data_IF_851113327090
#
_entry.id   IF_851113327090
#
_cell.length_a   1.000
_cell.length_b   1.000
_cell.length_c   1.000
_cell.angle_alpha   90.00
_cell.angle_beta   90.00
_cell.angle_gamma   90.00
#
_symmetry.space_group_name_H-M   'P 1'
#
loop_
_entity.id
_entity.type
_entity.pdbx_description
1 polymer ?
#
# COMPACT_ATOMS: atom_id res chain seq x y z
N UNK A 1 15.99 2.02 -7.48
CA UNK A 1 15.32 1.38 -8.44
C UNK A 1 13.63 1.94 -7.80
N UNK A 2 12.77 1.89 -8.57
CA UNK A 2 11.76 2.62 -7.96
C UNK A 2 11.03 1.41 -7.73
N UNK A 3 10.14 1.39 -6.02
CA UNK A 3 9.43 0.02 -5.54
C UNK A 3 8.19 -0.15 -6.48
N UNK A 4 7.69 -1.24 -6.74
CA UNK A 4 6.57 -1.38 -7.69
C UNK A 4 5.51 -2.03 -6.52
N UNK A 5 4.52 -2.19 -6.63
CA UNK A 5 3.30 -2.83 -5.96
C UNK A 5 2.20 -2.87 -6.55
N UNK A 6 1.57 -4.61 -6.91
CA UNK A 6 1.15 -5.39 -8.02
C UNK A 6 0.33 -6.09 -7.12
N UNK A 7 -0.77 -6.71 -7.64
CA UNK A 7 -1.90 -7.20 -7.24
C UNK A 7 -2.31 -7.70 -8.57
N UNK A 8 -2.39 -8.55 -9.04
CA UNK A 8 -3.19 -10.16 -9.61
C UNK A 8 -4.34 -10.62 -9.21
N UNK A 9 -5.27 -10.49 -9.92
CA UNK A 9 -6.36 -11.03 -9.46
C UNK A 9 -7.47 -11.94 -10.57
N UNK A 10 -7.65 -13.42 -10.36
CA UNK A 10 -8.61 -14.07 -10.79
C UNK A 10 -9.63 -14.60 -10.15
N UNK A 11 -10.77 -14.71 -10.43
CA UNK A 11 -12.36 -15.19 -9.92
C UNK A 11 -11.73 -16.57 -10.16
N UNK A 12 -11.84 -17.21 -8.71
CA UNK A 12 -11.55 -18.87 -8.47
C UNK A 12 -13.03 -19.39 -8.76
N UNK A 13 -13.21 -20.80 -9.69
CA UNK A 13 -14.55 -22.03 -9.82
C UNK A 13 -14.97 -22.13 -7.68
N UNK A 14 -16.18 -21.50 -7.12
CA UNK A 14 -16.58 -22.03 -6.74
C UNK A 14 -15.94 -23.17 -5.61
N UNK A 15 -16.57 -24.24 -6.47
CA UNK A 15 -16.48 -25.79 -5.73
C UNK A 15 -14.61 -26.32 -5.39
N UNK A 16 -13.55 -25.10 -6.14
CA UNK A 16 -12.47 -25.35 -6.45
C UNK A 16 -11.44 -24.24 -4.93
N UNK A 17 -12.20 -23.51 -4.41
CA UNK A 17 -11.65 -22.61 -3.39
C UNK A 17 -10.94 -23.18 -2.14
N UNK A 18 -11.85 -24.59 -1.65
CA UNK A 18 -11.19 -25.25 -0.52
C UNK A 18 -9.64 -26.21 -1.51
N UNK A 19 -10.26 -26.46 -2.69
CA UNK A 19 -8.63 -27.35 -3.02
C UNK A 19 -7.42 -26.29 -3.44
N UNK A 20 -7.98 -25.07 -3.37
CA UNK A 20 -7.06 -23.96 -3.85
C UNK A 20 -6.47 -23.72 -2.30
N UNK A 21 -7.03 -23.53 -1.37
CA UNK A 21 -6.91 -23.23 0.03
C UNK A 21 -5.85 -24.21 0.60
N UNK A 22 -6.17 -25.82 0.35
CA UNK A 22 -5.41 -26.86 0.58
C UNK A 22 -4.04 -26.31 -0.13
N UNK A 23 -3.32 -26.00 -1.58
CA UNK A 23 -2.42 -25.94 -2.45
C UNK A 23 -1.85 -24.80 -1.72
N UNK A 24 -2.21 -23.50 -0.90
CA UNK A 24 -1.61 -22.72 -0.49
C UNK A 24 -0.93 -23.02 1.03
N UNK A 25 -1.85 -23.94 1.32
CA UNK A 25 -1.28 -24.26 2.92
C UNK A 25 -0.35 -25.40 2.33
N UNK A 26 -0.06 -26.07 1.77
CA UNK A 26 1.08 -26.90 1.13
C UNK A 26 2.28 -26.19 0.70
N UNK A 27 2.27 -25.12 -0.21
CA UNK A 27 2.85 -24.26 -0.26
C UNK A 27 3.47 -23.43 0.71
N UNK A 28 3.12 -23.02 2.16
CA UNK A 28 3.62 -22.59 2.79
C UNK A 28 4.06 -23.75 3.58
N UNK A 29 3.59 -24.48 3.79
CA UNK A 29 4.78 -25.74 4.40
C UNK A 29 5.98 -26.34 4.06
N UNK A 30 5.96 -26.07 2.53
CA UNK A 30 7.22 -26.27 2.35
C UNK A 30 8.40 -25.07 2.54
N UNK A 31 7.99 -23.90 2.12
CA UNK A 31 8.11 -22.93 2.64
C UNK A 31 8.92 -22.69 3.58
N UNK A 32 8.26 -22.81 5.01
CA UNK A 32 8.63 -23.43 6.44
C UNK A 32 9.28 -24.32 6.69
N UNK A 33 9.23 -25.87 5.94
CA UNK A 33 9.86 -26.91 6.32
C UNK A 33 11.60 -26.62 5.72
N UNK A 34 11.95 -25.92 4.61
CA UNK A 34 12.96 -25.50 5.02
C UNK A 34 13.88 -24.51 5.78
N UNK A 35 12.90 -24.10 7.33
CA UNK A 35 13.18 -23.34 7.83
C UNK A 35 14.53 -24.42 9.48
N UNK A 36 15.05 -25.65 8.78
CA UNK A 36 16.01 -26.12 9.42
C UNK A 36 16.92 -25.30 10.48
N UNK A 37 17.53 -25.45 11.17
CA UNK A 37 18.72 -24.77 11.97
C UNK A 37 19.67 -24.63 10.81
N UNK A 38 20.55 -23.60 10.77
CA UNK A 38 21.14 -22.89 9.77
C UNK A 38 21.08 -23.05 8.86
N UNK A 39 19.14 -23.23 7.97
CA UNK A 39 19.21 -23.23 6.36
C UNK A 39 18.84 -21.88 6.59
N UNK A 40 18.80 -21.13 5.39
CA UNK A 40 17.97 -19.75 5.24
C UNK A 40 16.14 -20.19 5.33
N UNK A 41 15.89 -19.48 5.88
CA UNK A 41 14.41 -19.61 5.70
C UNK A 41 14.18 -19.09 3.77
N UNK A 42 12.94 -19.71 3.03
CA UNK A 42 12.59 -19.29 1.83
C UNK A 42 13.44 -19.36 0.43
N UNK A 43 14.37 -20.10 0.85
CA UNK A 43 15.87 -20.29 -0.02
C UNK A 43 15.58 -20.12 -1.67
N UNK A 44 14.16 -20.58 -2.10
CA UNK A 44 13.71 -20.49 -3.31
C UNK A 44 13.29 -19.03 -3.97
N UNK A 45 12.19 -18.35 -3.12
CA UNK A 45 11.76 -16.90 -3.62
C UNK A 45 13.29 -16.17 -2.88
N UNK A 46 13.69 -15.90 -1.92
CA UNK A 46 14.88 -14.95 -1.32
C UNK A 46 16.12 -15.40 -2.38
N UNK A 47 16.05 -16.28 -3.05
CA UNK A 47 17.17 -16.27 -3.79
C UNK A 47 16.39 -15.93 -5.18
N UNK A 48 15.96 -16.86 -5.50
CA UNK A 48 15.36 -16.81 -6.96
C UNK A 48 14.40 -15.34 -7.73
N UNK A 49 13.96 -14.28 -6.61
CA UNK A 49 13.65 -13.02 -7.06
C UNK A 49 14.10 -12.16 -6.18
N UNK A 50 15.44 -11.77 -5.45
CA UNK A 50 16.02 -10.63 -4.95
C UNK A 50 15.61 -9.27 -5.17
N UNK A 51 14.73 -8.97 -6.01
CA UNK A 51 14.02 -8.09 -5.64
C UNK A 51 12.63 -7.55 -4.48
N UNK A 52 12.28 -8.71 -4.43
CA UNK A 52 10.94 -8.71 -3.72
C UNK A 52 11.06 -9.09 -1.92
N UNK A 53 10.10 -7.67 -1.68
CA UNK A 53 10.22 -7.45 -0.55
C UNK A 53 9.54 -8.06 0.26
N UNK A 54 7.74 -8.22 0.01
CA UNK A 54 6.93 -8.64 0.04
C UNK A 54 5.67 -9.72 -0.72
N UNK A 55 5.22 -11.00 -0.64
CA UNK A 55 4.25 -11.03 -1.44
C UNK A 55 3.06 -12.07 -0.20
N UNK A 56 2.06 -11.96 -0.86
CA UNK A 56 0.67 -12.95 -0.43
C UNK A 56 -0.09 -13.09 -1.47
N UNK A 57 -0.42 -14.70 -1.37
CA UNK A 57 -1.85 -15.36 -1.74
C UNK A 57 -2.50 -15.12 -0.81
N UNK A 58 -3.75 -15.30 -1.67
CA UNK A 58 -4.71 -14.99 -0.32
C UNK A 58 -6.16 -15.55 -1.30
N UNK A 59 -6.96 -16.60 -0.76
CA UNK A 59 -8.18 -17.11 -1.37
C UNK A 59 -8.74 -16.24 -0.63
N UNK A 60 -9.87 -14.61 -1.63
CA UNK A 60 -10.47 -13.99 -0.69
C UNK A 60 -12.18 -14.82 -0.86
N UNK A 61 -13.09 -14.98 -0.02
CA UNK A 61 -14.49 -15.49 -0.23
C UNK A 61 -15.25 -14.16 -0.26
N UNK A 62 -16.47 -14.34 -0.41
CA UNK A 62 -17.65 -13.40 -0.94
C UNK A 62 -18.98 -13.91 -0.59
N UNK A 63 -19.58 -13.29 -0.52
CA UNK A 63 -21.40 -14.31 -0.32
C UNK A 63 -21.55 -13.88 -1.53
N UNK A 64 -21.31 -12.60 -2.10
CA UNK A 64 -22.34 -12.26 -3.69
C UNK A 64 -21.54 -12.52 -4.68
N UNK A 65 -20.18 -12.47 -4.88
CA UNK A 65 -19.24 -13.11 -5.76
C UNK A 65 -18.64 -14.22 -5.76
N UNK A 66 -18.47 -14.93 -6.78
CA UNK A 66 -16.92 -16.12 -6.67
C UNK A 66 -16.11 -15.50 -6.11
N UNK A 67 -15.20 -16.07 -5.56
CA UNK A 67 -14.09 -16.47 -4.60
C UNK A 67 -13.24 -15.88 -5.62
N UNK A 68 -12.18 -14.95 -4.83
CA UNK A 68 -10.84 -14.20 -5.85
C UNK A 68 -9.31 -15.15 -5.85
N UNK A 69 -8.27 -15.34 -6.24
CA UNK A 69 -7.40 -15.88 -5.78
C UNK A 69 -6.69 -14.48 -6.43
N UNK A 70 -6.00 -14.13 -4.91
CA UNK A 70 -5.49 -12.44 -4.93
C UNK A 70 -3.51 -12.65 -4.41
N UNK A 71 -2.87 -12.13 -5.98
CA UNK A 71 -1.61 -12.15 -5.59
C UNK A 71 -1.03 -11.31 -5.57
N UNK A 72 -0.56 -10.36 -4.35
CA UNK A 72 -0.24 -9.69 -4.28
C UNK A 72 1.19 -9.36 -4.02
N UNK A 73 2.01 -8.67 -4.74
CA UNK A 73 3.83 -8.38 -4.06
C UNK A 73 4.12 -7.15 -4.47
N UNK A 74 5.42 -6.76 -3.08
CA UNK A 74 5.72 -5.67 -3.48
C UNK A 74 7.28 -5.72 -3.91
N UNK A 75 8.17 -4.77 -4.82
CA UNK A 75 9.12 -5.23 -5.20
C UNK A 75 9.64 -4.12 -6.00
N UNK A 76 11.18 -4.28 -6.22
CA UNK A 76 11.79 -3.36 -6.68
C UNK A 76 11.97 -3.60 -8.29
N UNK A 77 11.86 -2.31 -8.82
CA UNK A 77 12.09 -2.17 -10.20
C UNK A 77 10.33 -2.60 -10.91
N UNK A 78 10.66 -2.23 -12.95
CA UNK A 78 9.51 -3.22 -13.60
C UNK A 78 9.46 -4.24 -13.26
N UNK A 79 7.54 -4.35 -13.56
CA UNK A 79 7.28 -5.34 -13.32
C UNK A 79 7.29 -6.95 -14.36
N UNK A 80 7.81 -6.54 -15.24
CA UNK A 80 8.27 -7.39 -16.33
C UNK A 80 8.95 -8.28 -16.15
N UNK A 81 10.31 -8.25 -15.74
CA UNK A 81 11.25 -8.49 -15.35
C UNK A 81 11.46 -9.64 -13.60
N UNK A 82 10.06 -9.09 -13.17
CA UNK A 82 9.64 -9.64 -11.81
C UNK A 82 8.86 -11.09 -11.94
N UNK A 83 7.62 -10.73 -13.03
CA UNK A 83 7.09 -12.16 -13.03
C UNK A 83 8.02 -12.99 -13.48
N UNK A 84 9.20 -12.60 -14.70
CA UNK A 84 9.68 -13.77 -15.01
C UNK A 84 10.41 -14.49 -14.18
N UNK A 85 11.00 -13.48 -13.02
CA UNK A 85 11.92 -14.47 -12.00
C UNK A 85 10.85 -15.55 -10.63
N UNK A 86 9.39 -14.42 -10.85
CA UNK A 86 8.18 -14.97 -9.89
C UNK A 86 8.02 -16.69 -10.43
N UNK A 87 7.92 -17.01 -12.22
CA UNK A 87 7.24 -17.97 -12.98
C UNK A 87 8.76 -19.29 -12.74
N UNK A 88 9.88 -18.68 -12.56
CA UNK A 88 10.98 -19.68 -12.58
C UNK A 88 11.08 -20.10 -11.38
N UNK A 89 10.36 -19.08 -10.27
CA UNK A 89 10.61 -19.77 -8.23
C UNK A 89 9.55 -20.28 -8.32
N UNK A 90 8.43 -20.30 -8.85
CA UNK A 90 7.18 -21.35 -8.45
C UNK A 90 5.91 -21.07 -9.65
N UNK A 91 6.62 -20.97 -10.60
CA UNK A 91 5.87 -20.89 -11.79
C UNK A 91 4.52 -22.45 -11.77
N UNK A 92 5.16 -23.50 -11.41
CA UNK A 92 4.91 -24.79 -11.65
C UNK A 92 3.02 -24.38 -10.71
N UNK A 93 3.46 -24.04 -9.16
CA UNK A 93 2.47 -23.75 -8.58
C UNK A 93 1.46 -22.78 -8.85
N UNK A 94 1.62 -21.62 -9.12
CA UNK A 94 0.85 -20.50 -10.08
C UNK A 94 0.03 -21.58 -10.98
N UNK A 95 0.93 -22.00 -11.81
CA UNK A 95 -0.18 -22.92 -13.01
C UNK A 95 -1.08 -23.84 -12.38
N UNK A 96 -0.52 -24.56 -10.66
CA UNK A 96 -1.66 -25.09 -10.44
C UNK A 96 -2.94 -24.70 -10.02
N UNK A 97 -2.92 -23.38 -9.44
CA UNK A 97 -3.51 -22.75 -8.73
C UNK A 97 -4.75 -21.77 -10.00
N UNK A 98 -3.78 -21.51 -10.79
CA UNK A 98 -4.72 -20.90 -12.09
C UNK A 98 -5.02 -21.46 -12.65
N UNK A 99 -5.11 -23.45 -12.88
CA UNK A 99 -5.99 -24.23 -13.69
C UNK A 99 -7.46 -24.25 -12.45
N UNK A 100 -7.30 -23.73 -11.47
CA UNK A 100 -8.81 -23.54 -10.33
C UNK A 100 -9.72 -22.15 -10.48
N UNK A 101 -8.93 -21.27 -11.41
CA UNK A 101 -9.94 -20.01 -11.76
C UNK A 101 -10.94 -20.46 -13.06
N UNK A 102 -11.28 -19.48 -13.26
CA UNK A 102 -12.53 -18.88 -13.83
C UNK A 102 -11.98 -18.36 -15.85
N UNK A 103 -11.74 -19.41 -16.22
CA UNK A 103 -11.27 -18.43 -17.59
C UNK A 103 -11.92 -16.96 -17.72
N UNK A 104 -11.03 -15.45 -17.68
CA UNK A 104 -11.61 -14.67 -18.07
C UNK A 104 -12.72 -14.61 -19.29
N UNK A 105 -13.73 -13.70 -19.50
CA UNK A 105 -14.58 -13.81 -20.68
C UNK A 105 -13.99 -12.47 -21.76
N UNK A 106 -12.72 -11.93 -21.72
CA UNK A 106 -12.20 -11.05 -22.56
C UNK A 106 -10.79 -11.68 -23.31
N UNK A 107 -10.16 -10.57 -23.92
CA UNK A 107 -9.23 -10.69 -24.48
C UNK A 107 -7.92 -11.47 -23.71
N UNK A 108 -8.22 -11.73 -22.66
CA UNK A 108 -7.15 -12.30 -22.00
C UNK A 108 -7.06 -14.07 -21.82
N UNK A 109 -8.75 -14.87 -22.65
CA UNK A 109 -9.15 -15.59 -22.05
C UNK A 109 -7.99 -16.97 -23.15
N UNK A 110 -7.39 -15.97 -23.99
CA UNK A 110 -6.52 -16.70 -24.73
C UNK A 110 -4.85 -16.93 -24.11
N UNK A 111 -4.21 -16.08 -23.33
CA UNK A 111 -3.28 -16.25 -22.63
C UNK A 111 -3.97 -17.10 -21.25
N UNK A 112 -4.90 -17.00 -20.84
CA UNK A 112 -5.09 -17.86 -20.27
C UNK A 112 -4.95 -19.30 -19.99
N UNK A 113 -5.65 -20.06 -21.50
CA UNK A 113 -5.70 -21.18 -21.23
C UNK A 113 -4.38 -21.70 -22.11
N UNK A 114 -3.40 -21.14 -22.41
CA UNK A 114 -2.15 -21.19 -22.84
C UNK A 114 -1.36 -21.51 -22.19
N UNK A 115 -1.70 -20.87 -20.47
CA UNK A 115 -0.79 -20.89 -19.45
C UNK A 115 -1.12 -22.32 -18.93
N UNK A 116 -2.74 -22.24 -18.46
CA UNK A 116 -3.76 -23.56 -17.77
C UNK A 116 -3.12 -25.12 -18.44
N UNK A 117 -3.18 -25.14 -19.63
CA UNK A 117 -2.88 -26.24 -20.40
C UNK A 117 -1.82 -27.19 -19.58
N UNK A 118 -2.30 -28.33 -19.64
CA UNK A 118 -1.55 -29.30 -18.93
C UNK A 118 -0.16 -29.44 -20.04
N UNK A 119 1.03 -29.66 -18.87
CA UNK A 119 2.15 -29.36 -19.42
C UNK A 119 2.66 -28.07 -20.24
N UNK A 120 2.12 -27.10 -19.77
CA UNK A 120 2.25 -25.76 -20.89
C UNK A 120 3.46 -25.35 -20.38
N UNK A 121 4.54 -24.60 -21.47
CA UNK A 121 5.97 -24.00 -21.16
C UNK A 121 5.62 -22.61 -21.50
N UNK A 122 4.09 -21.84 -21.53
CA UNK A 122 3.90 -20.81 -21.88
C UNK A 122 4.26 -19.58 -20.59
N UNK A 123 5.17 -18.70 -20.90
CA UNK A 123 5.42 -17.88 -19.66
C UNK A 123 3.96 -17.21 -18.92
N UNK A 124 4.27 -17.16 -17.77
CA UNK A 124 3.31 -16.48 -17.04
C UNK A 124 2.86 -15.06 -16.70
N UNK A 125 4.46 -14.59 -17.06
CA UNK A 125 4.65 -13.08 -17.38
C UNK A 125 3.18 -12.24 -17.99
N UNK A 126 3.25 -12.46 -18.79
CA UNK A 126 2.05 -11.77 -19.78
C UNK A 126 0.95 -12.19 -19.32
N UNK A 127 -0.16 -13.16 -18.55
CA UNK A 127 -1.22 -13.42 -18.11
C UNK A 127 -0.99 -13.06 -16.98
N UNK A 128 -0.33 -12.92 -16.03
CA UNK A 128 -0.38 -12.03 -14.73
C UNK A 128 -0.10 -10.29 -14.68
N UNK A 129 1.06 -9.66 -16.07
CA UNK A 129 0.54 -8.73 -16.22
C UNK A 129 -0.85 -8.26 -16.50
N UNK A 130 -1.23 -9.06 -17.38
CA UNK A 130 -2.66 -8.75 -17.92
C UNK A 130 -3.88 -9.21 -16.81
N UNK A 131 -4.17 -9.78 -15.62
CA UNK A 131 -4.81 -9.81 -14.66
C UNK A 131 -4.20 -8.89 -13.24
N UNK A 132 -3.35 -8.06 -13.52
CA UNK A 132 -2.92 -7.20 -12.88
C UNK A 132 -4.10 -6.05 -12.92
N UNK A 133 -4.52 -5.46 -11.16
CA UNK A 133 -4.96 -4.36 -10.55
C UNK A 133 -4.06 -2.99 -10.87
N UNK A 134 -4.10 -1.80 -11.48
CA UNK A 134 -3.20 -0.69 -10.65
C UNK A 134 -4.41 -0.25 -9.34
N UNK A 135 -2.82 -0.16 -8.08
CA UNK A 135 -3.47 0.80 -7.00
C UNK A 135 -3.61 2.20 -7.27
N UNK A 136 -5.10 2.44 -6.68
CA UNK A 136 -5.60 3.83 -6.78
C UNK A 136 -4.36 4.69 -5.47
N UNK A 137 -4.38 4.25 -4.66
CA UNK A 137 -3.54 4.96 -3.51
C UNK A 137 -2.31 3.60 -2.92
N UNK A 138 -0.84 3.62 -2.99
CA UNK A 138 0.14 2.77 -2.48
C UNK A 138 1.21 4.01 -1.36
N UNK A 139 1.08 3.56 -0.50
CA UNK A 139 1.89 3.88 0.74
C UNK A 139 3.46 3.01 0.48
N UNK A 140 4.63 3.38 0.98
CA UNK A 140 5.64 2.74 0.59
C UNK A 140 6.60 3.33 1.95
N UNK A 141 6.80 2.84 3.07
CA UNK A 141 7.16 2.95 4.32
C UNK A 141 9.04 3.62 4.51
N UNK A 142 9.11 2.32 3.76
CA UNK A 142 11.03 2.67 3.17
C UNK A 142 11.12 3.39 1.69
N UNK A 143 10.25 4.25 1.63
CA UNK A 143 10.47 4.92 -0.05
C UNK A 143 11.90 4.85 -0.57
N UNK A 144 12.25 4.38 -1.62
CA UNK A 144 13.11 4.42 -2.02
C UNK A 144 14.48 3.89 -1.38
N UNK A 145 14.64 2.63 -0.11
CA UNK A 145 15.28 1.69 -0.05
C UNK A 145 14.88 0.37 -0.68
N UNK A 146 15.95 0.05 -1.42
CA UNK A 146 15.96 -1.13 -2.77
C UNK A 146 16.39 -2.36 -1.01
N UNK A 147 15.48 -3.63 -1.69
CA UNK A 147 15.00 -4.49 -0.48
C UNK A 147 17.12 -5.11 -0.33
N UNK A 148 17.66 -5.18 -1.68
CA UNK A 148 19.57 -5.38 -1.34
C UNK A 148 19.92 -4.35 -0.09
N UNK A 149 19.62 -2.71 -0.10
CA UNK A 149 20.10 -1.65 1.06
C UNK A 149 20.04 -2.34 1.72
N UNK A 150 18.41 -2.58 2.42
CA UNK A 150 18.05 -2.50 3.54
C UNK A 150 18.61 -3.99 4.32
N UNK A 151 19.25 -5.15 3.56
CA UNK A 151 19.66 -6.16 3.77
C UNK A 151 21.10 -5.81 3.90
N UNK A 152 21.39 -4.80 3.29
CA UNK A 152 23.09 -4.40 3.80
C UNK A 152 23.00 -3.76 4.52
N UNK A 153 22.28 -2.83 4.98
CA UNK A 153 22.06 -1.88 6.06
C UNK A 153 21.73 -2.76 7.34
N UNK A 154 21.44 -3.69 7.30
CA UNK A 154 20.94 -4.66 8.13
C UNK A 154 22.46 -5.14 8.82
N UNK A 155 22.87 -5.56 7.87
CA UNK A 155 24.29 -6.49 8.17
C UNK A 155 25.23 -5.55 8.98
N UNK A 156 25.55 -4.31 8.31
CA UNK A 156 26.07 -3.18 8.70
C UNK A 156 25.62 -2.70 10.11
N UNK A 157 24.69 -2.68 10.39
CA UNK A 157 24.03 -2.63 11.66
C UNK A 157 24.70 -3.71 12.99
N UNK A 158 24.51 -4.87 12.25
CA UNK A 158 24.63 -5.79 13.35
C UNK A 158 26.44 -5.84 13.65
N UNK A 159 27.38 -5.71 12.90
CA UNK A 159 28.51 -5.37 12.53
C UNK A 159 29.10 -4.05 13.60
N UNK A 160 28.64 -3.52 13.35
CA UNK A 160 28.62 -1.86 14.21
C UNK A 160 28.39 -2.01 15.63
N UNK A 161 27.05 -3.10 16.10
CA UNK A 161 26.55 -3.44 17.27
C UNK A 161 28.20 -4.16 17.73
N UNK A 162 28.95 -5.52 17.47
CA UNK A 162 29.52 -6.05 17.78
C UNK A 162 30.62 -5.22 17.55
N UNK A 163 31.06 -4.27 17.43
CA UNK A 163 32.41 -3.06 17.26
C UNK A 163 31.68 -2.58 18.50
N UNK A 164 30.63 -1.64 18.85
CA UNK A 164 30.50 -1.11 19.59
C UNK A 164 30.96 -1.85 21.33
N UNK A 165 30.42 -3.37 21.24
CA UNK A 165 30.37 -4.58 22.48
C UNK A 165 31.56 -4.59 22.90
N UNK A 166 32.29 -4.65 21.49
CA UNK A 166 34.03 -5.14 21.48
C UNK A 166 34.93 -4.15 22.00
N UNK A 167 34.40 -2.59 21.79
CA UNK A 167 35.28 -1.50 22.60
C UNK A 167 34.51 -0.63 23.20
N UNK A 168 34.07 -0.86 24.59
CA UNK A 168 33.41 -0.09 25.61
C UNK A 168 34.24 1.30 25.87
N UNK A 169 35.52 1.50 25.47
CA UNK A 169 36.31 2.67 25.63
C UNK A 169 35.62 3.93 24.40
N UNK A 170 34.82 3.45 23.73
CA UNK A 170 34.27 4.20 22.54
C UNK A 170 33.06 5.42 23.09
N UNK A 171 32.70 4.82 24.49
CA UNK A 171 31.77 5.55 24.84
C UNK A 171 32.26 6.61 25.44
N UNK A 172 33.46 6.65 26.03
CA UNK A 172 34.24 8.06 26.53
C UNK A 172 34.85 8.92 25.73
N UNK A 173 34.56 9.17 24.29
CA UNK A 173 35.17 9.13 23.01
C UNK A 173 34.01 11.00 22.65
N UNK A 174 34.35 11.76 22.26
CA UNK A 174 33.37 12.90 21.58
C UNK A 174 32.73 11.80 20.24
N UNK A 175 31.95 12.37 19.64
CA UNK A 175 31.17 11.99 18.93
C UNK A 175 31.16 11.79 17.53
N UNK A 176 32.38 12.75 16.91
CA UNK A 176 32.92 12.76 15.91
C UNK A 176 34.13 11.75 15.81
N UNK A 177 34.54 11.49 17.15
CA UNK A 177 35.79 10.29 17.27
C UNK A 177 35.61 8.99 17.55
N UNK A 178 34.08 8.98 17.83
CA UNK A 178 33.60 7.58 17.75
C UNK A 178 32.64 7.29 16.42
N UNK A 179 32.57 8.04 15.56
CA UNK A 179 32.02 8.30 14.11
C UNK A 179 33.62 7.77 13.10
N UNK A 180 34.59 8.41 13.67
CA UNK A 180 35.57 8.42 12.27
C UNK A 180 35.66 6.64 12.62
N UNK A 181 36.45 5.91 14.57
CA UNK A 181 37.13 4.87 14.62
C UNK A 181 36.03 3.68 13.69
N UNK A 182 34.53 4.00 14.08
CA UNK A 182 33.58 2.69 13.79
C UNK A 182 33.85 2.52 11.99
N UNK A 183 33.65 3.95 11.32
CA UNK A 183 34.09 3.76 9.94
C UNK A 183 35.15 3.20 9.77
N UNK A 184 36.46 3.85 10.57
CA UNK A 184 37.52 2.85 10.00
C UNK A 184 37.91 1.35 10.06
N UNK A 185 36.80 1.07 11.65
CA UNK A 185 37.21 -0.51 11.51
C UNK A 185 35.96 -1.65 11.05
N UNK A 186 34.81 -0.59 10.09
CA UNK A 186 33.62 -1.37 9.22
C UNK A 186 33.95 -0.94 7.51
N UNK A 187 34.82 0.14 7.34
CA UNK A 187 34.90 -0.10 6.33
C UNK A 187 35.97 -0.84 5.08
N UNK A 188 36.96 -1.45 5.86
CA UNK A 188 37.18 -2.83 4.72
C UNK A 188 36.06 -4.18 5.06
N UNK A 189 35.46 -4.13 5.66
CA UNK A 189 34.33 -5.29 5.39
C UNK A 189 33.07 -4.55 4.84
N UNK A 190 32.74 -3.40 4.75
CA UNK A 190 31.67 -2.70 3.84
C UNK A 190 32.33 -1.82 2.82
N UNK A 191 33.50 -2.12 1.97
CA UNK A 191 33.47 -1.42 0.81
C UNK A 191 32.86 -0.11 0.11
N UNK A 192 31.69 -0.47 0.36
CA UNK A 192 30.64 0.09 -0.49
C UNK A 192 30.44 1.58 1.02
N UNK A 193 30.85 1.75 1.99
CA UNK A 193 30.79 3.06 2.85
C UNK A 193 31.70 4.31 2.20
N UNK A 194 32.72 3.51 1.17
CA UNK A 194 33.56 4.56 0.30
C UNK A 194 32.60 5.66 -0.28
N UNK A 195 31.64 5.17 -1.21
CA UNK A 195 30.85 5.65 -1.82
C UNK A 195 29.74 6.32 -1.27
N UNK A 196 29.61 7.62 -2.36
CA UNK A 196 28.32 8.40 -2.00
C UNK A 196 26.58 7.62 -1.67
N UNK A 197 26.20 8.27 -0.41
CA UNK A 197 24.92 7.60 -0.11
C UNK A 197 23.85 7.26 -1.19
N UNK A 198 23.28 6.71 -2.04
CA UNK A 198 22.31 7.30 -2.97
C UNK A 198 20.96 8.25 -2.52
N UNK A 199 20.60 8.56 -3.80
CA UNK A 199 19.64 9.51 -3.87
C UNK A 199 18.17 8.58 -3.40
N UNK A 200 17.20 8.38 -2.55
CA UNK A 200 16.41 7.64 -2.04
C UNK A 200 15.20 7.86 -3.24
N UNK A 201 14.84 9.52 -3.14
CA UNK A 201 13.57 10.10 -3.73
C UNK A 201 14.45 10.86 -4.91
N UNK A 202 14.81 10.99 -6.13
CA UNK A 202 14.61 12.01 -7.23
C UNK A 202 13.54 12.91 -7.20
N UNK A 203 14.69 14.58 -7.26
CA UNK A 203 13.75 15.62 -7.53
C UNK A 203 13.30 15.86 -8.61
N UNK A 204 13.07 15.35 -9.29
CA UNK A 204 12.30 14.84 -10.69
C UNK A 204 10.89 14.25 -9.93
N UNK A 205 10.65 13.10 -9.45
CA UNK A 205 9.63 12.31 -9.15
C UNK A 205 9.18 12.79 -7.90
N UNK A 206 9.47 13.86 -7.00
CA UNK A 206 9.41 14.75 -5.92
C UNK A 206 8.34 16.06 -6.60
N UNK A 207 8.97 16.48 -7.52
CA UNK A 207 7.89 17.04 -8.81
C UNK A 207 7.04 17.03 -9.53
N UNK A 208 6.99 15.56 -9.68
CA UNK A 208 5.89 15.30 -10.81
C UNK A 208 4.56 14.57 -9.83
N UNK A 209 4.88 14.22 -8.76
CA UNK A 209 4.31 13.85 -7.60
C UNK A 209 2.99 15.50 -7.45
N UNK A 210 3.87 16.29 -6.85
CA UNK A 210 3.16 17.76 -6.62
C UNK A 210 2.26 18.08 -7.87
N UNK A 211 2.75 18.05 -9.24
CA UNK A 211 2.40 18.46 -10.24
C UNK A 211 1.04 17.65 -10.63
N UNK A 212 0.70 16.62 -10.52
CA UNK A 212 -0.18 15.54 -10.53
C UNK A 212 -0.92 16.12 -9.42
N UNK A 213 -0.74 16.69 -7.99
CA UNK A 213 -1.58 16.82 -7.29
C UNK A 213 -2.37 18.43 -7.29
N UNK A 214 -1.20 18.94 -7.98
CA UNK A 214 -1.67 20.68 -8.66
C UNK A 214 -2.98 20.34 -10.01
N UNK A 215 -2.38 19.10 -10.76
CA UNK A 215 -3.57 19.05 -11.85
C UNK A 215 -5.01 18.99 -11.58
N UNK A 216 -4.71 17.79 -10.43
CA UNK A 216 -6.09 17.14 -10.14
C UNK A 216 -7.13 18.18 -9.67
N UNK A 217 -6.36 19.01 -8.68
CA UNK A 217 -7.02 20.52 -8.04
C UNK A 217 -7.57 21.29 -9.33
N UNK A 218 -6.57 21.61 -10.11
CA UNK A 218 -6.98 22.65 -11.24
C UNK A 218 -8.09 21.97 -12.51
N UNK A 219 -8.16 20.91 -12.48
CA UNK A 219 -8.99 19.37 -13.00
C UNK A 219 -10.35 19.81 -12.43
N UNK A 220 -10.59 20.24 -11.45
CA UNK A 220 -11.77 19.97 -10.43
C UNK A 220 -12.38 21.82 -10.73
N UNK A 221 -11.12 22.36 -10.08
CA UNK A 221 -11.30 23.96 -10.51
C UNK A 221 -12.59 24.20 -12.08
N UNK A 222 -11.52 23.51 -12.81
CA UNK A 222 -12.09 23.92 -14.31
C UNK A 222 -13.71 23.37 -14.49
N UNK A 223 -13.74 22.10 -13.77
CA UNK A 223 -14.97 21.23 -13.54
C UNK A 223 -16.21 22.16 -13.10
N UNK A 224 -15.81 22.85 -12.18
CA UNK A 224 -16.71 23.76 -11.70
C UNK A 224 -17.17 25.06 -12.20
N UNK A 225 -15.94 25.70 -13.05
CA UNK A 225 -16.34 26.94 -13.63
C UNK A 225 -16.88 26.50 -15.25
N UNK A 226 -16.92 25.51 -15.25
CA UNK A 226 -17.43 24.47 -16.64
C UNK A 226 -19.19 24.64 -16.19
N UNK A 227 -19.70 24.29 -15.11
CA UNK A 227 -20.73 24.17 -14.29
C UNK A 227 -21.18 25.55 -14.46
N UNK A 228 -20.93 26.74 -14.10
CA UNK A 228 -20.65 27.65 -13.48
C UNK A 228 -21.14 28.46 -14.84
N UNK A 229 -20.52 28.22 -16.06
CA UNK A 229 -20.79 28.69 -17.37
C UNK A 229 -22.35 28.16 -17.82
N UNK A 230 -22.09 26.73 -17.65
CA UNK A 230 -23.48 26.48 -18.32
C UNK A 230 -24.75 26.76 -17.23
N UNK A 231 -24.26 26.89 -16.45
CA UNK A 231 -25.56 27.70 -15.27
C UNK A 231 -25.80 29.21 -15.76
N UNK A 232 -25.07 29.95 -16.09
CA UNK A 232 -24.93 31.07 -16.68
C UNK A 232 -25.69 31.30 -17.93
N UNK A 233 -25.43 30.30 -18.76
CA UNK A 233 -25.95 30.07 -20.20
C UNK A 233 -27.23 30.05 -19.92
N UNK A 234 -27.71 28.92 -19.01
CA UNK A 234 -28.90 28.84 -19.08
C UNK A 234 -29.92 29.56 -18.75
N UNK A 235 -29.67 30.31 -17.56
CA UNK A 235 -30.25 31.57 -16.55
C UNK A 235 -30.46 32.39 -17.86
N UNK A 236 -29.78 32.83 -18.79
CA UNK A 236 -29.29 33.96 -19.95
C UNK A 236 -30.27 33.49 -20.85
N UNK A 237 -30.58 32.08 -21.25
CA UNK A 237 -31.63 31.50 -22.29
C UNK A 237 -33.06 31.56 -21.86
N UNK A 238 -33.39 31.17 -20.50
CA UNK A 238 -34.48 31.23 -19.80
C UNK A 238 -35.09 32.58 -19.01
N UNK A 239 -34.01 33.57 -18.72
CA UNK A 239 -35.00 34.86 -18.17
C UNK A 239 -34.73 35.83 -19.06
N UNK A 240 -34.64 35.84 -20.36
CA UNK A 240 -34.27 36.96 -21.67
C UNK A 240 -33.25 38.16 -20.92
N UNK A 241 -32.97 38.11 -20.12
CA UNK A 241 -32.48 38.85 -19.26
C UNK A 241 -30.39 38.76 -19.39
N UNK A 242 -29.76 39.34 -19.96
CA UNK A 242 -28.48 39.49 -19.89
C UNK A 242 -27.97 39.49 -18.70
N UNK A 243 -27.29 38.17 -17.42
CA UNK A 243 -26.57 38.83 -16.76
C UNK A 243 -25.45 39.75 -17.31
N UNK A 244 -25.16 40.48 -16.27
CA UNK A 244 -24.08 41.75 -16.60
C UNK A 244 -22.91 40.60 -15.94
N UNK A 245 -22.00 40.48 -17.33
CA UNK A 245 -20.79 39.49 -17.30
C UNK A 245 -19.90 40.47 -16.70
N UNK A 246 -18.51 40.27 -16.14
CA UNK A 246 -17.32 41.06 -15.99
C UNK A 246 -16.85 41.40 -17.61
N UNK A 247 -15.97 42.61 -17.98
CA UNK A 247 -15.56 42.69 -19.46
C UNK A 247 -14.36 42.22 -19.59
N UNK A 248 -13.85 41.69 -18.73
CA UNK A 248 -12.66 41.22 -18.66
C UNK A 248 -12.17 39.76 -18.18
N UNK A 249 -11.71 39.16 -19.32
CA UNK A 249 -11.76 37.42 -19.30
C UNK A 249 -11.61 36.61 -18.10
N UNK A 250 -10.59 37.32 -17.47
CA UNK A 250 -9.92 36.60 -15.99
C UNK A 250 -11.00 36.78 -15.07
N UNK A 251 -11.61 37.69 -14.98
CA UNK A 251 -13.07 38.22 -14.15
C UNK A 251 -14.06 37.25 -14.60
N UNK A 252 -14.81 37.08 -15.66
CA UNK A 252 -15.36 35.94 -16.49
C UNK A 252 -15.29 34.83 -15.07
N UNK A 253 -14.16 33.93 -15.84
CA UNK A 253 -13.67 32.67 -15.41
C UNK A 253 -13.70 32.81 -13.77
N UNK A 254 -13.85 33.76 -12.81
CA UNK A 254 -13.79 33.51 -11.29
C UNK A 254 -15.49 33.75 -11.20
N UNK A 255 -16.30 34.68 -12.08
CA UNK A 255 -17.98 34.22 -11.82
C UNK A 255 -17.90 33.18 -12.02
N UNK A 256 -17.83 32.59 -13.32
CA UNK A 256 -18.29 31.32 -13.42
C UNK A 256 -17.56 30.41 -12.52
N UNK A 257 -16.69 30.02 -12.12
CA UNK A 257 -15.69 29.66 -10.58
C UNK A 257 -16.81 29.45 -9.65
N UNK A 258 -16.73 30.62 -8.83
CA UNK A 258 -17.88 31.25 -7.68
C UNK A 258 -19.11 30.43 -8.26
N UNK A 259 -19.83 30.93 -9.51
CA UNK A 259 -21.23 30.61 -9.36
C UNK A 259 -21.28 29.07 -9.41
N UNK A 260 -20.26 28.45 -9.89
CA UNK A 260 -20.10 26.94 -10.15
C UNK A 260 -20.28 26.18 -8.47
N UNK A 261 -19.41 26.41 -7.65
CA UNK A 261 -19.02 26.61 -6.37
C UNK A 261 -20.13 26.63 -5.44
N UNK A 262 -20.71 27.93 -5.82
CA UNK A 262 -22.00 28.19 -5.11
C UNK A 262 -23.38 27.47 -4.93
N UNK A 263 -23.14 27.13 -6.51
CA UNK A 263 -24.51 26.18 -6.60
C UNK A 263 -24.04 24.45 -6.46
N UNK A 264 -23.09 23.69 -6.80
CA UNK A 264 -22.48 22.05 -6.32
C UNK A 264 -22.16 21.99 -5.15
N UNK A 265 -22.02 23.06 -4.53
CA UNK A 265 -20.94 22.81 -3.11
C UNK A 265 -22.16 22.77 -2.09
N UNK A 266 -23.76 23.33 -2.22
CA UNK A 266 -24.29 23.00 -1.48
C UNK A 266 -25.74 21.80 -1.66
N UNK A 267 -25.34 21.91 -3.36
CA UNK A 267 -26.04 20.66 -3.30
C UNK A 267 -25.18 19.19 -3.51
N UNK A 268 -24.31 19.09 -3.59
CA UNK A 268 -22.89 18.02 -3.67
C UNK A 268 -23.44 17.63 -1.85
N UNK A 269 -23.68 18.67 -0.80
CA UNK A 269 -23.55 18.63 0.52
C UNK A 269 -24.60 17.82 0.69
N UNK A 270 -26.01 18.33 0.58
CA UNK A 270 -27.22 18.15 0.85
C UNK A 270 -27.28 16.69 -0.20
N UNK A 271 -26.97 16.22 -1.56
CA UNK A 271 -27.37 14.99 -1.67
C UNK A 271 -26.12 14.30 -0.75
N UNK A 272 -25.00 14.27 -0.53
CA UNK A 272 -24.28 13.15 0.23
C UNK A 272 -24.58 13.26 1.60
N UNK A 273 -25.39 14.20 2.58
CA UNK A 273 -25.72 14.07 3.61
C UNK A 273 -27.30 12.97 3.41
N UNK A 274 -27.67 13.44 2.45
CA UNK A 274 -29.11 12.32 2.34
C UNK A 274 -28.29 10.99 1.88
N UNK A 275 -27.64 11.00 1.63
CA UNK A 275 -27.02 9.54 1.62
C UNK A 275 -26.67 8.71 2.35
N UNK A 276 -26.16 9.66 3.05
CA UNK A 276 -24.84 9.16 4.66
C UNK A 276 -26.24 8.70 5.54
N UNK A 277 -26.93 9.50 5.90
CA UNK A 277 -28.31 8.94 6.74
C UNK A 277 -29.42 7.67 5.94
N UNK A 278 -28.98 7.62 4.68
CA UNK A 278 -29.34 6.35 4.20
C UNK A 278 -28.99 5.34 4.51
N UNK A 279 -27.33 5.66 4.36
CA UNK A 279 -26.49 4.09 4.58
C UNK A 279 -26.89 3.22 5.94
N UNK A 280 -27.13 2.16 5.45
CA UNK A 280 -26.58 0.77 6.55
C UNK A 280 -25.64 0.80 7.18
N UNK A 281 -25.50 1.00 8.55
CA UNK A 281 -24.46 0.61 9.13
C UNK A 281 -24.25 -0.98 10.03
N UNK A 282 -23.31 -1.91 9.99
CA UNK A 282 -22.98 -3.04 10.42
C UNK A 282 -22.10 -2.99 11.93
N UNK A 283 -23.12 -2.56 12.70
CA UNK A 283 -22.35 -2.15 14.18
C UNK A 283 -21.94 -3.47 14.82
N UNK A 284 -22.20 -5.05 14.64
CA UNK A 284 -21.77 -6.15 14.78
C UNK A 284 -22.36 -7.04 13.81
N UNK A 285 -21.00 -6.92 13.16
CA UNK A 285 -21.22 -7.89 11.65
C UNK A 285 -20.57 -9.48 12.26
N UNK A 286 -21.31 -10.24 11.70
CA UNK A 286 -21.13 -12.07 12.11
C UNK A 286 -20.12 -11.99 12.22
N UNK A 287 -19.47 -12.80 12.70
CA UNK A 287 -18.05 -13.22 13.15
C UNK A 287 -17.41 -15.00 12.91
N UNK A 288 -17.15 -15.57 11.73
CA UNK A 288 -16.80 -16.73 11.92
C UNK A 288 -15.61 -17.15 12.87
N UNK A 289 -15.69 -17.56 14.21
CA UNK A 289 -15.00 -17.65 15.71
C UNK A 289 -13.65 -18.32 15.16
N UNK A 290 -13.86 -19.22 14.18
CA UNK A 290 -12.77 -20.44 13.90
C UNK A 290 -11.32 -19.19 12.96
N UNK A 291 -12.07 -18.69 11.74
CA UNK A 291 -11.50 -17.68 11.02
C UNK A 291 -10.70 -16.62 11.91
N UNK A 292 -11.48 -15.98 13.07
CA UNK A 292 -10.36 -14.91 13.94
C UNK A 292 -9.44 -15.72 14.87
N UNK A 293 -10.05 -17.05 15.03
CA UNK A 293 -8.80 -17.38 15.25
C UNK A 293 -7.53 -18.34 14.89
N UNK A 294 -7.58 -18.61 13.56
CA UNK A 294 -6.99 -18.59 12.75
C UNK A 294 -6.05 -16.60 12.47
N UNK A 295 -6.47 -16.08 12.47
CA UNK A 295 -5.50 -14.87 12.49
C UNK A 295 -4.80 -14.57 13.41
N UNK A 296 -5.93 -14.30 14.59
CA UNK A 296 -4.96 -14.48 15.85
C UNK A 296 -3.86 -14.96 15.81
N UNK A 297 -4.09 -16.68 15.97
CA UNK A 297 -2.37 -17.29 16.19
C UNK A 297 -0.97 -16.80 15.57
N UNK A 298 -1.59 -15.85 14.59
CA UNK A 298 0.07 -15.42 13.63
C UNK A 298 0.32 -14.35 14.07
N UNK A 299 -0.32 -13.42 14.37
CA UNK A 299 -0.33 -11.81 14.78
C UNK A 299 0.70 -11.48 16.06
N UNK A 300 0.43 -12.34 17.20
CA UNK A 300 1.38 -11.61 18.40
C UNK A 300 2.76 -12.77 18.44
N UNK A 301 2.91 -13.45 17.12
CA UNK A 301 4.60 -13.82 17.57
C UNK A 301 5.15 -13.41 16.93
N UNK A 302 5.10 -12.62 15.69
CA UNK A 302 5.67 -12.06 14.85
C UNK A 302 6.12 -10.49 14.71
N UNK A 303 7.30 -9.75 14.44
CA UNK A 303 7.02 -8.55 14.34
C UNK A 303 6.47 -8.40 13.06
N UNK A 304 6.32 -8.80 12.65
CA UNK A 304 5.45 -8.00 10.72
C UNK A 304 4.44 -9.02 10.46
N UNK A 305 3.59 -7.94 10.51
CA UNK A 305 1.85 -8.94 9.46
C UNK A 305 1.28 -8.28 8.69
N UNK A 306 0.51 -9.17 8.31
CA UNK A 306 -0.23 -8.82 6.68
C UNK A 306 -1.72 -9.13 7.01
N UNK A 307 -2.10 -7.96 6.21
CA UNK A 307 -3.72 -8.01 5.96
C UNK A 307 -4.18 -7.94 4.84
N UNK A 308 -5.21 -8.70 4.19
CA UNK A 308 -5.99 -8.21 2.69
C UNK A 308 -7.30 -8.04 3.73
N UNK A 309 -8.16 -7.09 2.88
CA UNK A 309 -9.64 -7.02 3.23
C UNK A 309 -10.06 -6.19 1.72
N UNK A 310 -11.37 -7.05 1.52
CA UNK A 310 -12.17 -6.87 0.08
C UNK A 310 -13.36 -6.01 0.70
N UNK A 311 -14.25 -4.90 0.64
CA UNK A 311 -15.47 -4.55 0.76
C UNK A 311 -16.28 -4.21 -0.71
N UNK A 312 -17.83 -4.13 -0.31
CA UNK A 312 -18.38 -3.63 -1.33
C UNK A 312 -18.49 -2.17 -1.54
N UNK A 313 -18.63 -1.54 -2.29
CA UNK A 313 -18.49 0.09 -2.44
C UNK A 313 -20.37 0.16 -2.20
N UNK A 314 -20.76 1.05 -1.84
CA UNK A 314 -22.17 1.67 -1.69
C UNK A 314 -22.58 2.15 -3.10
N UNK A 315 -23.75 1.77 -3.49
CA UNK A 315 -24.04 1.98 -4.79
C UNK A 315 -24.74 3.32 -5.29
N UNK A 316 -24.19 3.60 -6.55
CA UNK A 316 -24.05 5.32 -7.15
C UNK A 316 -23.81 6.05 -7.63
N UNK A 317 -23.89 6.72 -8.96
CA UNK A 317 -22.69 7.23 -9.41
C UNK A 317 -22.22 8.28 -8.60
N UNK A 318 -22.75 8.92 -7.99
CA UNK A 318 -22.52 9.47 -6.92
C UNK A 318 -20.90 9.27 -6.01
N UNK A 319 -21.29 8.57 -5.38
CA UNK A 319 -20.81 7.67 -4.91
C UNK A 319 -19.38 6.85 -5.04
N UNK A 320 -19.60 6.58 -6.19
CA UNK A 320 -18.34 5.87 -6.80
C UNK A 320 -17.32 7.32 -7.76
N UNK A 321 -18.07 8.34 -7.74
CA UNK A 321 -17.53 9.64 -8.20
C UNK A 321 -16.22 9.73 -7.56
N UNK A 322 -16.91 10.16 -5.80
CA UNK A 322 -16.79 10.35 -4.88
C UNK A 322 -15.21 9.74 -4.61
N UNK A 323 -15.82 8.47 -3.94
CA UNK A 323 -14.35 7.41 -3.76
C UNK A 323 -13.24 7.29 -4.99
N UNK A 324 -13.46 7.53 -6.48
CA UNK A 324 -11.94 7.52 -6.77
C UNK A 324 -11.47 8.61 -6.74
N UNK A 325 -11.93 9.76 -7.15
CA UNK A 325 -11.75 11.20 -6.96
C UNK A 325 -10.50 11.48 -4.79
N UNK A 326 -11.34 10.71 -4.00
CA UNK A 326 -10.97 10.72 -2.83
C UNK A 326 -9.89 10.10 -2.62
N UNK A 327 -9.78 8.97 -3.31
CA UNK A 327 -8.44 7.90 -3.33
C UNK A 327 -7.66 8.05 -4.00
N UNK A 328 -7.67 9.02 -4.92
CA UNK A 328 -6.89 9.50 -6.12
C UNK A 328 -6.06 10.76 -4.92
N UNK A 329 -7.21 11.86 -4.11
CA UNK A 329 -6.50 12.82 -3.58
C UNK A 329 -5.98 12.67 -2.08
N UNK A 330 -5.99 11.41 -1.99
CA UNK A 330 -5.26 10.53 -0.92
C UNK A 330 -4.43 9.67 -1.27
N UNK A 331 -3.71 9.34 -2.69
CA UNK A 331 -2.51 8.36 -3.11
C UNK A 331 -1.88 9.86 -3.23
N UNK A 332 -2.21 11.22 -4.10
CA UNK A 332 -1.44 12.00 -4.45
C UNK A 332 -0.57 12.64 -2.76
N UNK A 333 -1.37 12.97 -2.02
CA UNK A 333 -1.19 13.46 -0.77
C UNK A 333 -0.55 12.76 -0.13
N UNK A 334 -0.57 11.41 0.22
CA UNK A 334 0.60 10.59 0.55
C UNK A 334 1.27 10.14 0.23
N UNK A 335 1.65 10.10 -1.14
CA UNK A 335 3.09 10.68 -2.30
C UNK A 335 3.94 11.72 -1.94
N UNK A 336 3.24 13.06 -1.56
CA UNK A 336 4.69 14.06 -1.40
C UNK A 336 4.48 14.43 0.25
N UNK A 337 3.42 13.82 1.65
CA UNK A 337 4.16 13.75 2.76
C UNK A 337 4.19 12.54 3.57
N UNK A 338 4.31 11.21 3.16
CA UNK A 338 4.61 10.04 3.90
C UNK A 338 5.89 9.59 3.25
N UNK A 339 7.43 10.56 4.06
CA UNK A 339 8.68 10.57 3.63
C UNK A 339 9.00 9.43 4.84
N UNK A 340 10.14 8.93 4.67
CA UNK A 340 11.05 8.07 5.67
C UNK A 340 10.16 7.57 6.90
N UNK A 341 9.84 6.89 6.56
CA UNK A 341 9.34 5.36 7.40
C UNK A 341 7.62 6.11 7.71
N UNK A 342 7.34 7.47 7.33
CA UNK A 342 6.29 7.77 8.09
C UNK A 342 4.93 7.72 7.23
N UNK A 343 4.04 7.50 7.67
CA UNK A 343 2.26 7.34 7.15
C UNK A 343 1.65 8.55 8.49
N UNK A 344 1.44 9.74 8.01
CA UNK A 344 1.10 10.75 9.25
C UNK A 344 2.11 10.82 10.53
N UNK A 345 1.78 10.43 11.66
CA UNK A 345 2.54 9.75 12.98
C UNK A 345 2.51 8.43 12.64
N UNK A 346 2.22 7.54 12.30
CA UNK A 346 2.89 6.53 12.39
C UNK A 346 3.97 5.93 11.28
N UNK A 347 4.65 5.19 12.33
CA UNK A 347 6.08 4.36 11.86
C UNK A 347 6.36 2.65 11.32
N UNK A 348 4.87 2.24 11.43
CA UNK A 348 4.49 0.70 11.19
C UNK A 348 4.26 0.32 9.81
N UNK A 349 3.91 0.85 8.84
CA UNK A 349 3.41 0.27 8.12
C UNK A 349 4.90 0.52 6.69
N UNK A 350 5.08 -1.15 6.12
CA UNK A 350 5.94 -1.16 5.28
C UNK A 350 5.08 -0.47 3.55
N UNK A 351 4.16 -1.39 3.32
CA UNK A 351 3.26 -1.29 2.07
C UNK A 351 2.09 -1.14 2.37
N UNK A 352 1.82 -0.41 2.21
CA UNK A 352 -0.41 -0.42 2.04
C UNK A 352 -0.60 -0.01 0.75
N UNK A 353 -1.57 -0.66 0.04
CA UNK A 353 -2.23 0.19 -1.02
C UNK A 353 -3.80 -0.34 -1.31
N UNK A 354 -4.47 0.34 -1.97
CA UNK A 354 -5.73 0.23 -2.39
C UNK A 354 -5.73 0.19 -3.92
N UNK A 355 -6.81 -0.42 -4.24
CA UNK A 355 -7.23 -1.22 -5.57
C UNK A 355 -8.74 -1.28 -5.29
N UNK A 356 -9.05 -0.94 -6.81
CA UNK A 356 -10.48 -1.15 -7.01
C UNK A 356 -11.01 -1.77 -7.82
N UNK A 357 -11.69 -3.07 -7.76
CA UNK A 357 -12.26 -4.00 -8.47
C UNK A 357 -13.80 -3.56 -9.48
N UNK A 358 -13.85 -4.40 -10.18
CA UNK A 358 -15.25 -4.68 -11.33
C UNK A 358 -16.00 -3.49 -11.30
N UNK A 359 -15.00 -2.63 -12.18
CA UNK A 359 -15.76 -1.38 -12.32
C UNK A 359 -16.21 -0.27 -11.16
N UNK A 360 -15.42 -0.55 -9.64
CA UNK A 360 -16.13 0.15 -9.32
C UNK A 360 -17.20 -0.35 -7.81
N UNK A 361 -16.97 -1.69 -8.07
CA UNK A 361 -17.90 -2.84 -7.31
C UNK A 361 -17.28 -2.98 -5.68
N UNK A 362 -15.86 -3.20 -6.28
CA UNK A 362 -15.10 -3.50 -4.25
C UNK A 362 -14.01 -2.82 -4.44
N UNK A 363 -13.74 -2.48 -3.08
CA UNK A 363 -12.43 -2.01 -2.63
C UNK A 363 -11.65 -2.85 -1.84
N UNK A 364 -10.53 -3.26 -2.46
CA UNK A 364 -9.64 -4.21 -2.30
C UNK A 364 -8.66 -3.34 -1.29
N UNK A 365 -8.03 -3.87 0.00
CA UNK A 365 -6.96 -3.07 0.78
C UNK A 365 -5.89 -4.13 1.32
N UNK A 366 -4.66 -3.99 0.81
CA UNK A 366 -3.53 -4.65 1.28
C UNK A 366 -2.31 -4.04 2.23
N UNK A 367 -1.98 -4.23 3.49
CA UNK A 367 -0.70 -4.07 4.31
C UNK A 367 -0.37 -4.85 4.83
N UNK A 368 1.04 -4.60 4.65
CA UNK A 368 2.01 -5.32 5.68
C UNK A 368 3.03 -4.67 6.45
N UNK A 369 2.91 -4.46 7.89
CA UNK A 369 2.92 -3.54 8.67
C UNK A 369 3.21 -4.66 9.99
N UNK A 370 3.80 -3.76 11.24
CA UNK A 370 4.54 -4.28 12.31
C UNK A 370 3.65 -3.85 13.20
N UNK A 371 4.03 -5.27 13.86
CA UNK A 371 2.99 -5.75 15.27
C UNK A 371 2.00 -6.19 15.25
N UNK A 372 0.89 -6.55 16.57
CA UNK A 372 -0.28 -7.18 16.13
C UNK A 372 -1.44 -5.96 15.47
N UNK A 373 -2.12 -6.90 15.13
CA UNK A 373 -3.36 -5.89 14.31
C UNK A 373 -4.33 -5.28 15.22
N UNK A 374 -4.42 -5.42 16.81
CA UNK A 374 -5.07 -4.38 17.56
C UNK A 374 -4.09 -3.31 17.34
N UNK A 375 -3.01 -3.29 17.84
CA UNK A 375 -1.88 -2.08 18.21
C UNK A 375 -2.05 -1.43 16.79
N UNK A 376 -1.39 -1.98 15.43
CA UNK A 376 -1.85 -1.40 14.27
C UNK A 376 -3.29 -0.34 14.06
N UNK A 377 -4.27 -1.33 14.46
CA UNK A 377 -5.35 -0.38 14.02
C UNK A 377 -5.71 0.85 14.89
N UNK A 378 -5.82 0.85 16.44
CA UNK A 378 -5.50 1.72 17.44
C UNK A 378 -4.35 2.87 17.01
N UNK A 379 -3.40 2.68 16.42
CA UNK A 379 -2.67 4.19 15.87
C UNK A 379 -3.37 4.28 14.98
N UNK A 380 -3.92 3.77 13.91
CA UNK A 380 -5.03 4.53 12.94
C UNK A 380 -5.56 5.22 13.35
N UNK A 381 -6.75 4.85 14.02
CA UNK A 381 -7.80 5.53 14.82
C UNK A 381 -7.16 6.26 15.82
N UNK A 382 -6.18 6.50 16.55
CA UNK A 382 -5.70 7.94 17.34
C UNK A 382 -4.94 8.59 16.31
N UNK A 383 -4.81 8.18 15.55
CA UNK A 383 -3.38 9.32 14.83
C UNK A 383 -3.95 9.51 13.59
N UNK A 384 -5.05 8.80 12.60
CA UNK A 384 -5.45 9.19 11.38
C UNK A 384 -7.04 8.68 11.16
N UNK A 385 -7.59 8.80 11.66
CA UNK A 385 -9.22 8.50 11.78
C UNK A 385 -9.57 9.28 10.79
N UNK A 386 -9.34 10.10 9.92
CA UNK A 386 -9.84 11.21 9.10
C UNK A 386 -9.35 10.79 7.99
N UNK A 387 -8.14 10.26 8.06
CA UNK A 387 -7.87 9.44 6.24
C UNK A 387 -8.48 8.08 6.18
N UNK A 388 -8.83 7.51 7.30
CA UNK A 388 -9.23 6.12 7.51
C UNK A 388 -10.78 6.49 7.18
N UNK A 389 -11.16 7.05 7.68
CA UNK A 389 -13.09 7.37 7.26
C UNK A 389 -13.04 7.81 5.82
N UNK A 390 -12.00 9.02 5.41
CA UNK A 390 -12.13 8.93 3.96
C UNK A 390 -11.79 8.25 2.86
N UNK A 391 -10.54 7.27 3.56
CA UNK A 391 -10.34 5.42 2.92
C UNK A 391 -11.72 4.65 2.35
N UNK A 392 -12.61 4.39 3.50
CA UNK A 392 -13.10 3.40 3.87
C UNK A 392 -15.18 3.82 3.93
N UNK A 393 -15.38 5.30 4.19
CA UNK A 393 -16.40 5.86 4.46
C UNK A 393 -17.42 5.00 2.95
N UNK A 394 -16.52 4.79 1.96
CA UNK A 394 -17.35 4.48 0.54
C UNK A 394 -18.04 2.85 0.80
N UNK A 395 -17.44 1.86 1.64
CA UNK A 395 -17.40 0.84 2.20
C UNK A 395 -19.31 0.17 2.73
N UNK A 396 -19.38 -0.82 1.77
CA UNK A 396 -21.10 -1.48 2.89
C UNK A 396 -20.95 -1.39 4.07
N UNK A 397 -21.51 -1.31 5.09
CA UNK A 397 -21.36 -1.53 6.51
C UNK A 397 -20.56 -0.73 7.33
N UNK A 398 -19.75 0.12 6.61
CA UNK A 398 -19.32 0.93 7.08
C UNK A 398 -19.73 2.14 8.63
N UNK A 399 -19.18 2.27 9.60
CA UNK A 399 -20.06 3.12 10.72
C UNK A 399 -19.88 4.19 9.99
N UNK A 400 -21.06 4.57 10.47
CA UNK A 400 -22.09 6.00 10.26
C UNK A 400 -21.10 7.41 10.18
N UNK A 401 -21.10 8.07 9.02
CA UNK A 401 -20.22 9.59 9.09
C UNK A 401 -20.91 10.62 8.43
N UNK A 402 -20.22 11.36 8.94
CA UNK A 402 -21.01 13.09 8.51
C UNK A 402 -19.76 13.74 7.68
N UNK A 403 -20.13 13.86 6.48
CA UNK A 403 -18.92 14.64 5.37
C UNK A 403 -17.79 13.74 5.24
N UNK A 404 -17.87 12.47 5.12
CA UNK A 404 -16.77 11.74 4.78
C UNK A 404 -15.89 11.87 5.73
N UNK A 405 -15.46 12.14 7.11
CA UNK A 405 -14.79 12.81 7.89
C UNK A 405 -14.68 12.51 8.91
N UNK A 406 -16.10 12.82 9.38
CA UNK A 406 -16.59 12.47 11.15
C UNK A 406 -17.41 11.95 11.61
N UNK A 407 -17.33 10.97 12.36
CA UNK A 407 -17.47 9.26 12.85
C UNK A 407 -16.71 8.63 11.67
N UNK A 408 -17.37 7.64 12.01
CA UNK A 408 -17.15 6.42 10.81
C UNK A 408 -15.69 6.14 11.71
N UNK A 409 -14.23 5.83 11.59
CA UNK A 409 -13.34 5.15 12.33
C UNK A 409 -12.99 6.19 13.22
N UNK A 410 -13.75 6.85 14.17
CA UNK A 410 -13.55 7.48 15.84
C UNK A 410 -14.44 6.39 16.56
N UNK A 411 -15.17 5.66 15.69
CA UNK A 411 -16.02 3.96 15.85
C UNK A 411 -15.12 3.42 16.43
N UNK A 412 -14.58 3.00 17.16
CA UNK A 412 -13.50 2.15 17.12
C UNK A 412 -13.33 0.84 17.30
N UNK A 413 -14.43 0.45 18.17
CA UNK A 413 -15.11 -0.61 18.25
C UNK A 413 -15.46 -1.32 17.05
N UNK A 414 -17.05 -0.34 16.33
CA UNK A 414 -17.92 -0.82 15.18
C UNK A 414 -16.13 -1.08 14.40
N UNK A 415 -15.44 0.01 14.27
CA UNK A 415 -14.46 0.15 12.86
C UNK A 415 -13.73 -1.37 12.80
N UNK A 416 -13.11 -1.58 14.28
CA UNK A 416 -12.57 -2.75 14.44
C UNK A 416 -13.33 -4.05 13.81
N UNK A 417 -14.65 -4.62 14.36
CA UNK A 417 -15.36 -5.21 14.35
C UNK A 417 -15.51 -5.24 12.49
N UNK A 418 -15.83 -4.13 12.06
CA UNK A 418 -16.44 -4.25 10.50
C UNK A 418 -15.11 -4.20 9.67
N UNK A 419 -13.95 -3.87 10.01
CA UNK A 419 -12.87 -3.63 9.44
C UNK A 419 -12.24 -5.62 9.52
N UNK A 420 -12.23 -6.18 10.95
CA UNK A 420 -12.22 -7.37 10.63
C UNK A 420 -12.91 -8.79 10.26
N UNK A 421 -14.24 -8.08 9.59
CA UNK A 421 -14.94 -9.24 8.91
C UNK A 421 -15.13 -8.85 7.22
N UNK A 422 -13.82 -7.67 7.28
CA UNK A 422 -13.84 -7.88 5.87
C UNK A 422 -12.47 -8.13 5.34
N UNK A 423 -11.36 -8.89 6.33
CA UNK A 423 -10.45 -9.77 5.97
C UNK A 423 -10.56 -10.87 5.83
N UNK A 424 -9.73 -11.15 4.92
CA UNK A 424 -8.99 -13.03 4.24
C UNK A 424 -8.13 -13.10 4.89
N UNK A 425 -7.61 -14.18 5.19
CA UNK A 425 -6.80 -14.81 5.86
C UNK A 425 -6.03 -15.12 4.42
N UNK A 426 -4.93 -14.83 4.15
CA UNK A 426 -3.10 -15.06 3.34
C UNK A 426 -3.36 -16.36 3.76
N UNK A 427 -3.54 -17.35 2.64
CA UNK A 427 -2.40 -18.94 2.67
C UNK A 427 -0.96 -19.10 2.56
N UNK A 428 -0.97 -18.16 1.92
CA UNK A 428 1.29 -17.84 1.70
C UNK A 428 1.30 -16.22 1.79
N UNK A 429 2.00 -15.95 2.82
CA UNK A 429 2.97 -14.61 3.31
C UNK A 429 4.31 -15.03 3.27
N UNK A 430 5.20 -13.91 2.58
CA UNK A 430 6.37 -14.09 2.58
C UNK A 430 7.04 -12.75 2.66
N UNK A 431 8.08 -12.11 3.61
CA UNK A 431 9.16 -11.22 3.56
C UNK A 431 10.32 -11.27 3.85
N UNK A 432 11.15 -10.83 3.00
CA UNK A 432 12.62 -10.76 2.42
C UNK A 432 13.03 -10.66 4.23
N UNK A 433 12.97 -9.45 4.95
CA UNK A 433 13.36 -9.42 6.23
C UNK A 433 12.61 -9.30 7.56
N UNK A 434 11.99 -10.48 7.97
CA UNK A 434 10.92 -10.28 9.31
C UNK A 434 11.12 -10.00 10.47
N UNK A 435 11.99 -9.64 10.39
CA UNK A 435 13.02 -9.35 11.51
C UNK A 435 13.30 -7.82 11.78
N UNK A 436 13.04 -7.47 10.84
CA UNK A 436 12.97 -5.78 10.57
C UNK A 436 11.64 -4.98 10.76
N UNK A 437 11.49 -4.17 12.04
CA UNK A 437 10.15 -2.93 11.67
C UNK A 437 10.27 -1.87 10.79
N UNK A 438 9.74 -1.07 9.87
CA UNK A 438 10.01 0.01 9.69
C UNK A 438 10.85 1.35 10.12
N UNK A 439 10.79 0.98 11.68
CA UNK A 439 11.90 1.79 12.16
C UNK A 439 13.23 1.56 12.16
N UNK A 440 13.27 0.33 12.30
CA UNK A 440 14.67 -0.78 12.36
C UNK A 440 15.47 -0.08 10.73
N UNK A 441 14.52 -0.20 9.95
CA UNK A 441 15.34 -0.09 8.29
C UNK A 441 15.63 1.50 8.59
N UNK A 442 14.72 2.63 8.84
CA UNK A 442 14.97 3.61 8.83
C UNK A 442 16.23 4.50 9.47
N UNK A 443 16.37 3.78 11.14
CA UNK A 443 17.78 3.72 11.82
C UNK A 443 19.01 3.10 11.47
N UNK A 444 18.91 2.36 10.45
CA UNK A 444 19.74 1.22 10.16
C UNK A 444 20.30 2.14 8.82
N UNK A 445 19.46 2.81 7.99
CA UNK A 445 19.29 3.55 6.64
C UNK A 445 20.22 4.84 7.30
N UNK A 446 20.20 5.08 8.53
CA UNK A 446 20.49 6.43 8.71
C UNK A 446 22.14 7.01 8.95
N UNK A 447 22.15 5.29 10.03
CA UNK A 447 23.20 5.07 10.40
C UNK A 447 24.20 5.00 9.17
N UNK A 448 24.14 4.14 8.31
CA UNK A 448 24.83 3.64 7.13
C UNK A 448 24.83 4.80 5.76
N UNK A 449 24.39 5.76 6.02
CA UNK A 449 24.22 7.01 5.43
C UNK A 449 25.29 8.32 6.06
N UNK A 450 25.48 7.95 7.31
CA UNK A 450 26.47 8.00 8.23
C UNK A 450 27.74 8.26 7.68
N UNK A 451 28.02 6.82 7.92
CA UNK A 451 29.21 6.06 7.73
C UNK A 451 29.85 6.06 6.77
N UNK A 452 28.85 6.64 5.15
CA UNK A 452 29.48 7.37 4.25
C UNK A 452 30.06 8.09 4.04
N UNK A 453 29.96 8.90 4.86
CA UNK A 453 30.92 10.45 5.44
C UNK A 453 32.03 10.43 5.68
N UNK A 454 33.20 10.42 4.77
CA UNK A 454 34.53 10.05 5.63
C UNK A 454 34.92 11.56 6.99
N UNK A 455 34.31 12.36 7.00
CA UNK A 455 33.88 13.18 8.46
C UNK A 455 32.80 13.87 8.41
N UNK A 456 32.70 13.63 9.89
CA UNK A 456 31.55 14.90 10.40
C UNK A 456 32.17 15.82 11.85
N UNK A 457 31.44 16.89 11.07
CA UNK A 457 31.63 17.74 12.51
C UNK A 457 31.03 17.43 13.88
N UNK A 458 31.28 17.74 14.97
CA UNK A 458 30.84 17.20 16.23
C UNK A 458 29.11 17.44 16.11
N UNK A 459 28.43 18.33 16.03
CA UNK A 459 27.23 18.46 15.72
C UNK A 459 26.47 17.76 14.99
N UNK A 460 27.18 17.02 14.13
CA UNK A 460 26.10 16.28 12.92
C UNK A 460 26.89 14.95 13.48
N UNK A 461 27.95 14.59 13.91
CA UNK A 461 28.32 13.17 14.80
C UNK A 461 27.30 12.58 15.89
N UNK A 462 26.89 14.18 16.63
CA UNK A 462 26.09 13.73 17.99
C UNK A 462 24.73 13.59 17.61
N UNK A 463 23.83 14.01 16.59
CA UNK A 463 23.06 13.92 16.09
C UNK A 463 23.03 12.28 15.53
N UNK A 464 24.19 11.95 14.44
CA UNK A 464 24.21 10.65 14.14
C UNK A 464 24.23 9.60 15.16
N UNK A 465 25.14 9.59 16.58
CA UNK A 465 25.03 8.76 17.25
C UNK A 465 23.63 8.67 18.39
N UNK A 466 22.77 9.53 17.99
CA UNK A 466 21.43 8.93 18.59
C UNK A 466 20.87 7.48 18.00
N UNK A 467 21.33 7.22 16.70
CA UNK A 467 20.77 6.42 16.13
C UNK A 467 21.74 5.13 16.70
N UNK A 468 22.70 4.81 17.42
CA UNK A 468 23.68 4.12 17.52
C UNK A 468 23.21 3.55 19.16
#
# INVERSE_FOLDING_TARGET
MAQTILTAVAAVQPASADTLRRLLAALTARQEATLQPGSQPYDALRCAVPVLHFMSITVASDDQYDPLLVIEANFDGPPAPFWAQLDMAIGTELRQMLRLCKAPRDARAALFDAVVRPGSSSALAPLLAALSVQPVVRHQGNRGLERRRILDDGKLFQALQDEIDRSPALAALPAAQIHQRLRSALLPQFGWLASAAPVRIPRAERLADVARLALLVLALLLAAALLGWVLAQATRVLLSSGAVLPHRPVWRWLFYLGLGLVVALPLLAWRLRKLERSDASQDAPPQVAAALRAMAQGEDFITQNHMVSIVHIKPGVLRMLLARTALRALGLVLRITATNGYLTSMRTIHFAHWAVLDNGGRLMFHSNYDGSWESYLDDFIEKSHVGLTLAWCHGVGFPPTRWLSQGGATEGRKFKAWARHSMSHSGFWFSAYKQYTVNQIERQARLATGLRQASMTEQEATRWAIDL
#
